data_IF_627296441207
#
_entry.id   IF_627296441207
#
_cell.length_a   1.000
_cell.length_b   1.000
_cell.length_c   1.000
_cell.angle_alpha   90.00
_cell.angle_beta   90.00
_cell.angle_gamma   90.00
#
_symmetry.space_group_name_H-M   'P 1'
#
loop_
_entity.id
_entity.type
_entity.pdbx_description
1 polymer ?
#
# COMPACT_ATOMS: atom_id res chain seq x y z
N UNK A 1 10.69 0.27 -2.49
CA UNK A 1 10.12 0.91 -3.33
C UNK A 1 8.76 -0.42 -3.22
N UNK A 2 7.25 -0.03 -3.38
CA UNK A 2 6.68 -0.64 -3.91
C UNK A 2 5.84 -0.05 -5.15
N UNK A 3 5.47 -0.79 -6.11
CA UNK A 3 4.43 -0.26 -7.39
C UNK A 3 3.38 -1.24 -7.21
N UNK A 4 2.28 -0.84 -7.48
CA UNK A 4 1.02 -1.28 -8.02
C UNK A 4 1.18 -1.11 -9.69
N UNK A 5 -0.25 -1.61 -10.09
CA UNK A 5 -0.89 -1.49 -11.28
C UNK A 5 -1.72 -0.53 -11.74
N UNK A 6 -2.74 0.04 -11.07
CA UNK A 6 -3.74 0.83 -10.96
C UNK A 6 -4.19 1.00 -9.36
N UNK A 7 -4.85 2.53 -9.71
CA UNK A 7 -5.29 2.58 -8.49
C UNK A 7 -6.83 2.05 -8.41
N UNK A 8 -6.99 1.05 -7.20
CA UNK A 8 -8.55 0.90 -7.31
C UNK A 8 -9.67 1.97 -6.88
N UNK A 9 -10.76 1.87 -6.50
CA UNK A 9 -11.90 1.91 -5.67
C UNK A 9 -11.52 3.09 -4.60
N UNK A 10 -10.98 2.46 -4.03
CA UNK A 10 -10.60 3.05 -2.32
C UNK A 10 -9.51 3.89 -2.79
N UNK A 11 -8.94 3.44 -3.15
CA UNK A 11 -7.18 4.17 -3.53
C UNK A 11 -7.71 6.04 -4.25
N UNK A 12 -8.45 5.19 -4.85
CA UNK A 12 -9.53 6.65 -6.51
C UNK A 12 -10.15 8.00 -5.42
N UNK A 13 -10.91 7.08 -4.02
CA UNK A 13 -11.37 8.18 -3.46
C UNK A 13 -10.68 8.53 -2.82
N UNK A 14 -9.88 7.92 -1.71
CA UNK A 14 -8.94 8.88 -0.68
C UNK A 14 -7.56 9.17 -1.39
N UNK A 15 -7.24 8.86 -2.60
CA UNK A 15 -6.02 9.56 -3.15
C UNK A 15 -4.73 8.88 -2.81
N UNK A 16 -4.43 7.95 -2.01
CA UNK A 16 -3.75 7.49 -1.42
C UNK A 16 -3.78 6.08 -2.01
N UNK A 17 -2.57 5.34 -2.36
CA UNK A 17 -2.27 3.96 -3.01
C UNK A 17 -2.32 3.01 -1.99
N UNK A 18 -2.60 1.73 -2.33
CA UNK A 18 -2.46 0.79 -1.10
C UNK A 18 -3.66 0.46 -0.28
N UNK A 19 -4.84 1.59 -0.06
CA UNK A 19 -5.76 1.39 0.73
C UNK A 19 -7.05 0.36 1.32
N UNK A 20 -6.74 0.15 -0.29
CA UNK A 20 -7.85 -1.34 -0.28
C UNK A 20 -7.92 -2.31 0.51
N UNK A 21 -8.24 -3.33 0.11
CA UNK A 21 -8.49 -4.84 1.12
C UNK A 21 -7.14 -5.56 0.61
N UNK A 22 -6.71 -5.58 -0.37
CA UNK A 22 -5.54 -6.09 -0.86
C UNK A 22 -4.30 -5.09 -0.53
N UNK A 23 -4.89 -3.59 -0.97
CA UNK A 23 -3.15 -2.81 -0.17
C UNK A 23 -3.18 -3.21 1.56
N UNK A 24 -4.20 -2.88 2.52
CA UNK A 24 -3.94 -3.36 3.18
C UNK A 24 -3.15 -4.63 3.91
N UNK A 25 -3.56 -5.73 3.12
CA UNK A 25 -2.73 -6.86 3.45
C UNK A 25 -1.34 -7.09 3.40
N UNK A 26 -0.70 -6.18 2.25
CA UNK A 26 0.27 -6.13 1.59
C UNK A 26 0.69 -5.05 2.60
N UNK A 27 0.13 -3.70 2.91
CA UNK A 27 1.13 -2.93 3.98
C UNK A 27 1.27 -4.15 5.64
N UNK A 28 0.23 -5.01 5.61
CA UNK A 28 0.59 -6.14 6.82
C UNK A 28 1.55 -6.82 6.94
N UNK A 29 1.96 -7.60 5.40
CA UNK A 29 3.32 -8.41 5.25
C UNK A 29 4.10 -7.35 5.69
N UNK A 30 4.50 -6.55 4.67
CA UNK A 30 5.60 -5.60 4.79
C UNK A 30 5.75 -5.48 6.30
N UNK A 31 5.21 -4.61 6.97
CA UNK A 31 5.58 -4.66 8.87
C UNK A 31 5.78 -5.34 9.03
N UNK A 32 5.56 -7.01 8.90
CA UNK A 32 5.80 -7.65 9.51
C UNK A 32 7.10 -8.92 9.16
N UNK A 33 7.07 -8.59 7.76
CA UNK A 33 8.41 -9.21 7.09
C UNK A 33 9.46 -8.33 7.25
N UNK A 34 9.32 -6.83 7.12
CA UNK A 34 10.18 -5.94 7.27
C UNK A 34 10.44 -5.60 8.73
N UNK A 35 9.58 -5.60 9.83
CA UNK A 35 9.67 -4.74 10.87
C UNK A 35 9.40 -3.40 10.93
N UNK A 36 8.82 -2.34 9.23
CA UNK A 36 8.97 -1.30 9.13
C UNK A 36 8.10 -0.97 8.76
N UNK A 37 7.22 0.72 9.22
CA UNK A 37 6.30 0.93 9.14
C UNK A 37 6.29 1.34 7.71
N UNK A 38 4.69 1.67 7.19
CA UNK A 38 4.69 2.00 5.96
C UNK A 38 5.21 3.40 5.74
N UNK A 39 5.20 4.27 6.09
CA UNK A 39 5.66 5.64 5.46
C UNK A 39 7.25 4.91 5.42
N UNK A 40 8.05 4.07 5.85
CA UNK A 40 9.21 4.15 5.35
C UNK A 40 9.28 3.64 3.67
N UNK A 41 8.30 3.13 3.14
CA UNK A 41 8.06 2.87 1.58
C UNK A 41 7.43 3.63 0.76
N UNK A 42 8.56 3.88 -0.27
CA UNK A 42 7.94 5.00 -1.09
C UNK A 42 6.87 3.83 -2.12
N UNK A 43 5.42 4.23 -2.09
CA UNK A 43 4.16 3.40 -2.17
C UNK A 43 3.93 4.11 -3.53
N UNK A 44 3.84 3.69 -4.89
CA UNK A 44 3.11 4.26 -5.88
C UNK A 44 2.34 3.00 -6.35
N UNK A 45 1.57 3.48 -7.54
CA UNK A 45 0.92 2.83 -8.27
C UNK A 45 0.57 3.59 -10.05
#
# INVERSE_FOLDING_TARGET
>A
MVIGEAPGREETKLKTPFVGKAGRFLVGILREVFGLPREKFYITN
#
